data_IF_561511355638
#
_entry.id   IF_561511355638
#
_cell.length_a   1.000
_cell.length_b   1.000
_cell.length_c   1.000
_cell.angle_alpha   90.00
_cell.angle_beta   90.00
_cell.angle_gamma   90.00
#
_symmetry.space_group_name_H-M   'P 1'
#
loop_
_entity.id
_entity.type
_entity.pdbx_description
1 polymer ?
#
# COMPACT_ATOMS: atom_id res chain seq x y z
N UNK A 1 4.25 6.32 -19.60
CA UNK A 1 5.60 6.35 -19.14
C UNK A 1 5.49 8.33 -19.59
N UNK A 2 3.86 9.04 -19.89
CA UNK A 2 3.91 10.25 -19.97
C UNK A 2 3.09 10.83 -18.42
N UNK A 3 2.94 11.85 -17.91
CA UNK A 3 2.71 12.18 -16.61
C UNK A 3 0.78 12.70 -17.50
N UNK A 4 0.02 12.32 -17.00
CA UNK A 4 -1.37 12.60 -17.35
C UNK A 4 -1.99 14.32 -16.53
N UNK A 5 -1.49 14.69 -16.19
CA UNK A 5 -1.38 16.28 -15.60
C UNK A 5 -0.48 16.84 -16.44
N UNK A 6 0.56 16.75 -16.30
CA UNK A 6 1.50 17.97 -17.52
C UNK A 6 2.68 17.31 -18.15
N UNK A 7 2.11 16.19 -18.89
CA UNK A 7 3.10 15.72 -20.01
C UNK A 7 4.44 15.34 -20.34
N UNK A 8 5.10 15.34 -18.95
CA UNK A 8 6.42 15.19 -18.55
C UNK A 8 6.89 13.64 -18.90
N UNK A 9 7.92 12.94 -19.23
CA UNK A 9 8.36 11.95 -19.38
C UNK A 9 8.13 11.51 -17.83
N UNK A 10 7.62 10.09 -17.68
CA UNK A 10 8.07 9.37 -16.26
C UNK A 10 9.15 8.81 -16.83
N UNK A 11 9.32 8.45 -15.38
CA UNK A 11 10.92 7.72 -14.88
C UNK A 11 10.80 6.71 -13.67
N UNK A 12 11.28 5.34 -14.53
CA UNK A 12 11.10 4.32 -13.46
C UNK A 12 12.05 4.58 -11.94
N UNK A 13 11.79 4.75 -10.96
CA UNK A 13 12.66 5.14 -9.56
C UNK A 13 13.87 3.77 -9.73
N UNK A 14 14.59 4.25 -8.95
CA UNK A 14 16.07 3.80 -8.64
C UNK A 14 15.44 2.30 -7.72
N UNK A 15 14.73 2.64 -7.12
CA UNK A 15 13.98 1.36 -6.10
C UNK A 15 13.49 0.54 -6.54
N UNK A 16 12.93 0.69 -7.89
CA UNK A 16 12.05 -0.29 -8.58
C UNK A 16 12.48 -1.89 -8.43
N UNK A 17 13.92 -2.37 -8.55
CA UNK A 17 14.80 -3.62 -8.91
C UNK A 17 14.10 -4.55 -8.22
N UNK A 18 14.11 -5.78 -8.70
CA UNK A 18 14.10 -6.55 -7.97
C UNK A 18 14.40 -6.94 -6.35
N UNK A 19 15.76 -6.74 -6.25
CA UNK A 19 16.43 -6.59 -5.60
C UNK A 19 16.33 -5.59 -3.89
N UNK A 20 15.65 -4.52 -4.78
CA UNK A 20 15.60 -3.49 -3.84
C UNK A 20 13.70 -3.95 -3.32
N UNK A 21 12.95 -4.01 -4.49
CA UNK A 21 11.75 -4.72 -3.91
C UNK A 21 11.97 -5.62 -2.35
N UNK A 22 12.46 -6.86 -2.91
CA UNK A 22 12.65 -7.71 -2.00
C UNK A 22 13.04 -7.05 -0.07
N UNK A 23 14.15 -6.69 -0.44
CA UNK A 23 14.62 -5.89 0.83
C UNK A 23 13.18 -5.21 1.51
N UNK A 24 12.73 -4.45 0.84
CA UNK A 24 11.82 -3.41 1.10
C UNK A 24 10.72 -4.23 1.92
N UNK A 25 10.59 -5.31 1.11
CA UNK A 25 9.70 -6.06 1.77
C UNK A 25 10.01 -6.85 3.46
N UNK A 26 10.95 -6.96 2.97
CA UNK A 26 11.88 -7.73 4.69
C UNK A 26 11.99 -6.87 5.62
N UNK A 27 12.26 -5.57 4.97
CA UNK A 27 12.63 -4.27 6.03
C UNK A 27 10.53 -3.78 6.90
N UNK A 28 9.61 -4.15 5.52
CA UNK A 28 8.31 -3.81 6.16
C UNK A 28 8.05 -4.77 7.21
N UNK A 29 8.25 -6.21 7.21
CA UNK A 29 7.85 -7.32 7.73
C UNK A 29 8.49 -7.04 9.48
N UNK A 30 10.17 -6.49 9.39
CA UNK A 30 10.43 -6.74 10.02
C UNK A 30 10.29 -5.23 11.16
N UNK A 31 9.85 -4.63 11.10
CA UNK A 31 9.26 -2.81 11.68
C UNK A 31 7.58 -2.21 11.39
N UNK A 32 7.38 -2.95 10.21
CA UNK A 32 6.08 -2.30 10.22
C UNK A 32 4.40 -3.22 10.39
N UNK A 33 4.58 -4.32 10.41
CA UNK A 33 3.62 -5.40 10.28
C UNK A 33 3.34 -5.83 11.40
N UNK A 34 4.19 -5.29 12.67
CA UNK A 34 3.99 -5.75 14.20
C UNK A 34 2.57 -4.65 13.86
N UNK A 35 2.55 -3.17 13.77
CA UNK A 35 1.55 -2.31 13.90
C UNK A 35 0.18 -2.43 14.02
N UNK A 36 0.34 -3.56 12.82
CA UNK A 36 -1.10 -4.37 12.47
C UNK A 36 -1.83 -5.09 14.08
N UNK A 37 -0.76 -5.67 14.74
CA UNK A 37 -1.20 -6.37 16.35
C UNK A 37 -1.15 -5.50 17.18
N UNK A 38 -0.89 -4.37 16.86
CA UNK A 38 -0.76 -3.09 17.68
C UNK A 38 -2.49 -2.71 17.77
N UNK A 39 -2.73 -2.31 16.40
CA UNK A 39 -3.86 -1.96 16.56
C UNK A 39 -5.00 -2.44 16.39
N UNK A 40 -5.13 -4.31 15.77
CA UNK A 40 -5.32 -4.93 16.27
C UNK A 40 -5.99 -4.90 17.90
N UNK A 41 -5.28 -4.86 18.33
CA UNK A 41 -5.69 -5.15 19.66
C UNK A 41 -5.86 -3.53 20.90
N UNK A 42 -5.54 -2.93 19.81
CA UNK A 42 -6.76 -1.58 20.54
C UNK A 42 -7.88 -1.47 19.79
N UNK A 43 -8.56 -2.08 18.69
CA UNK A 43 -9.64 -2.29 18.57
C UNK A 43 -9.62 -1.80 17.49
N UNK A 44 -8.68 -0.64 16.90
CA UNK A 44 -8.66 0.47 16.03
C UNK A 44 -8.26 0.20 14.26
N UNK A 45 -7.95 -1.53 14.17
CA UNK A 45 -7.54 -2.25 13.27
C UNK A 45 -9.00 -2.71 11.89
N UNK A 46 -9.03 -1.85 10.87
CA UNK A 46 -10.13 -2.53 9.77
C UNK A 46 -9.23 -3.19 8.65
N UNK A 47 -9.30 -4.30 8.44
CA UNK A 47 -8.48 -5.35 7.62
C UNK A 47 -9.67 -5.09 5.99
N UNK A 48 -8.59 -5.45 4.92
CA UNK A 48 -9.37 -5.21 3.58
C UNK A 48 -8.73 -5.60 2.91
N UNK A 49 -8.97 -6.68 2.35
CA UNK A 49 -8.55 -7.62 1.47
C UNK A 49 -8.79 -7.52 -0.28
N UNK A 50 -7.85 -7.19 -1.04
CA UNK A 50 -8.44 -6.73 -2.61
C UNK A 50 -7.14 -7.10 -2.99
N UNK A 51 -7.59 -7.21 -4.61
CA UNK A 51 -6.49 -8.08 -5.27
C UNK A 51 -6.54 -6.79 -6.55
N UNK A 52 -7.13 -5.54 -6.64
CA UNK A 52 -7.16 -4.44 -7.46
C UNK A 52 -7.42 -3.59 -6.37
N UNK A 53 -7.08 -2.24 -6.70
CA UNK A 53 -7.16 -0.65 -6.27
C UNK A 53 -8.79 -0.71 -6.48
N UNK A 54 -9.28 -1.13 -7.42
CA UNK A 54 -10.68 -1.13 -7.42
C UNK A 54 -11.51 -1.44 -6.04
N UNK A 55 -11.41 -2.40 -5.71
CA UNK A 55 -11.90 -3.65 -4.76
C UNK A 55 -11.36 -3.06 -3.45
N UNK A 56 -10.56 -2.57 -3.37
CA UNK A 56 -9.91 -1.90 -2.05
C UNK A 56 -10.50 -0.81 -1.74
N UNK A 57 -10.41 0.30 -2.89
CA UNK A 57 -11.49 1.55 -2.75
C UNK A 57 -12.70 1.60 -2.35
N UNK A 58 -13.46 1.01 -3.07
CA UNK A 58 -14.75 0.38 -2.34
C UNK A 58 -14.96 0.09 -1.09
N UNK A 59 -14.46 -1.05 -0.83
CA UNK A 59 -14.54 -1.32 0.69
C UNK A 59 -14.02 -0.59 1.51
N UNK A 60 -12.89 0.80 1.17
CA UNK A 60 -12.79 1.54 2.28
C UNK A 60 -14.19 2.46 2.33
N UNK A 61 -14.39 2.91 1.21
CA UNK A 61 -16.14 3.90 1.23
C UNK A 61 -16.76 3.09 2.07
N UNK A 62 -17.05 2.03 2.01
CA UNK A 62 -18.00 1.00 2.81
C UNK A 62 -17.95 1.52 4.21
N UNK A 63 -16.70 1.26 4.55
CA UNK A 63 -15.86 1.32 5.94
C UNK A 63 -16.46 2.48 6.62
N UNK A 64 -15.85 3.40 6.00
CA UNK A 64 -16.18 5.24 6.28
C UNK A 64 -17.90 5.46 6.06
N UNK A 65 -18.20 4.75 5.43
CA UNK A 65 -19.96 4.93 5.27
C UNK A 65 -20.16 6.69 4.36
N UNK A 66 -19.45 6.23 3.14
CA UNK A 66 -19.09 6.82 1.95
C UNK A 66 -20.02 6.11 0.00
#
# INVERSE_FOLDING_TARGET
GICDKCGSPAIQREDETQEAIAHRLDTYNEKTAPLAGFYEKAGLLKSIVGTSSDVVVDAIKKQLGL
#
